data_IF_667865516608
#
_entry.id   IF_667865516608
#
_cell.length_a   1.000
_cell.length_b   1.000
_cell.length_c   1.000
_cell.angle_alpha   90.00
_cell.angle_beta   90.00
_cell.angle_gamma   90.00
#
_symmetry.space_group_name_H-M   'P 1'
#
loop_
_entity.id
_entity.type
_entity.pdbx_description
1 polymer ?
#
# COMPACT_ATOMS: atom_id res chain seq x y z
N UNK A 1 -15.08 -5.13 19.40
CA UNK A 1 -14.59 -3.70 18.49
C UNK A 1 -14.86 -2.94 19.01
N UNK A 2 -14.76 -1.45 19.79
CA UNK A 2 -15.21 -0.67 20.25
C UNK A 2 -14.83 0.60 19.38
N UNK A 3 -15.87 1.44 18.98
CA UNK A 3 -15.29 2.46 17.81
C UNK A 3 -14.60 3.45 18.74
N UNK A 4 -13.27 4.08 18.17
CA UNK A 4 -12.55 5.17 18.69
C UNK A 4 -13.29 6.02 18.55
N UNK A 5 -14.00 6.45 17.75
CA UNK A 5 -14.39 7.67 17.11
C UNK A 5 -16.19 7.93 16.23
N UNK A 6 -16.79 7.68 16.91
CA UNK A 6 -18.15 8.43 16.09
C UNK A 6 -18.10 9.04 14.89
N UNK A 7 -18.34 8.12 13.53
CA UNK A 7 -18.23 8.74 12.05
C UNK A 7 -18.92 10.27 12.26
N UNK A 8 -20.37 10.31 12.27
CA UNK A 8 -21.01 11.56 12.47
C UNK A 8 -20.04 12.71 12.86
N UNK A 9 -19.48 12.25 14.04
CA UNK A 9 -19.07 13.78 14.57
C UNK A 9 -17.80 13.75 14.04
N UNK A 10 -16.99 13.29 12.93
CA UNK A 10 -16.26 13.67 11.42
C UNK A 10 -16.75 15.11 11.13
N UNK A 11 -18.26 14.97 10.64
CA UNK A 11 -18.67 15.98 10.07
C UNK A 11 -18.07 17.54 10.21
N UNK A 12 -17.81 17.53 11.75
CA UNK A 12 -17.65 19.19 12.34
C UNK A 12 -16.24 18.86 12.31
N UNK A 13 -15.92 20.42 11.91
CA UNK A 13 -14.36 20.68 12.03
C UNK A 13 -13.72 20.48 13.60
N UNK A 14 -14.37 21.12 14.36
CA UNK A 14 -13.76 21.01 15.80
C UNK A 14 -13.61 19.68 16.58
N UNK A 15 -14.66 18.68 16.06
CA UNK A 15 -14.29 17.55 16.33
C UNK A 15 -12.77 17.13 15.66
N UNK A 16 -12.91 17.00 14.21
CA UNK A 16 -11.74 16.84 13.35
C UNK A 16 -10.48 17.15 14.12
N UNK A 17 -10.23 18.62 14.37
CA UNK A 17 -9.14 19.12 15.13
C UNK A 17 -8.77 18.66 16.42
N UNK A 18 -9.64 18.59 17.12
CA UNK A 18 -9.75 17.29 18.43
C UNK A 18 -8.70 16.26 18.29
N UNK A 19 -9.67 15.15 17.29
CA UNK A 19 -9.26 14.35 16.75
C UNK A 19 -7.39 14.31 16.46
N UNK A 20 -7.09 14.95 15.60
CA UNK A 20 -5.77 15.47 15.64
C UNK A 20 -4.93 15.42 16.20
N UNK A 21 -5.42 16.67 17.50
CA UNK A 21 -4.58 16.60 18.56
C UNK A 21 -4.40 15.40 19.33
N UNK A 22 -5.47 14.82 19.49
CA UNK A 22 -5.04 13.47 20.54
C UNK A 22 -4.19 12.79 19.93
N UNK A 23 -4.27 12.34 18.09
CA UNK A 23 -3.58 11.42 17.68
C UNK A 23 -2.19 11.89 17.64
N UNK A 24 -1.82 13.33 17.66
CA UNK A 24 -0.20 13.97 17.37
C UNK A 24 0.32 13.59 18.72
N UNK A 25 -0.31 14.08 19.94
CA UNK A 25 -0.09 14.11 21.30
C UNK A 25 0.52 12.30 21.81
N UNK A 26 0.15 11.74 21.03
CA UNK A 26 0.52 10.03 21.22
C UNK A 26 1.30 9.35 20.44
N UNK A 27 3.11 9.05 21.70
CA UNK A 27 3.96 8.91 20.67
C UNK A 27 4.10 7.40 20.46
N UNK A 28 3.32 6.90 20.50
CA UNK A 28 3.12 5.12 20.15
C UNK A 28 2.42 4.97 18.52
N UNK A 29 1.46 6.39 17.74
CA UNK A 29 1.01 6.60 16.92
C UNK A 29 1.77 7.64 16.13
N UNK A 30 2.36 8.76 16.63
CA UNK A 30 3.20 10.40 16.08
C UNK A 30 4.15 9.45 15.50
N UNK A 31 4.82 9.22 14.49
CA UNK A 31 6.10 9.38 13.55
C UNK A 31 6.38 7.68 13.59
N UNK A 32 4.96 6.86 13.66
CA UNK A 32 5.08 5.27 13.60
C UNK A 32 4.18 5.04 12.95
N UNK A 33 3.06 5.33 12.80
CA UNK A 33 1.99 4.80 12.04
C UNK A 33 0.65 6.24 11.49
N UNK A 34 1.38 7.35 12.24
CA UNK A 34 0.47 8.62 11.45
C UNK A 34 1.93 9.74 11.25
N UNK A 35 1.86 10.33 10.33
CA UNK A 35 2.87 11.39 9.77
C UNK A 35 2.93 12.44 10.72
N UNK A 36 4.02 13.00 11.22
CA UNK A 36 4.10 14.20 12.31
C UNK A 36 3.19 15.51 11.66
N UNK A 37 3.33 15.78 10.27
CA UNK A 37 2.45 17.06 9.82
C UNK A 37 0.66 15.95 10.11
N UNK A 38 0.29 14.85 10.60
CA UNK A 38 -0.87 14.45 10.18
C UNK A 38 -1.38 14.05 8.72
N UNK A 39 -0.65 14.39 7.70
CA UNK A 39 -1.47 14.42 6.38
C UNK A 39 -1.53 13.18 5.49
N UNK A 40 -0.09 11.96 6.31
CA UNK A 40 -0.20 10.35 5.37
C UNK A 40 -0.52 9.47 7.06
N UNK A 41 -0.82 8.49 6.89
CA UNK A 41 -0.99 7.42 7.57
C UNK A 41 -0.89 6.02 7.22
N UNK A 42 -0.32 5.03 7.75
CA UNK A 42 -0.57 3.50 7.77
C UNK A 42 -0.98 2.65 7.97
N UNK A 43 -1.76 1.78 6.93
CA UNK A 43 -2.49 0.56 7.42
C UNK A 43 -1.83 -0.56 7.30
N UNK A 44 -1.23 -1.38 8.13
CA UNK A 44 -0.85 -3.11 8.17
C UNK A 44 -1.58 -3.64 7.86
N UNK A 45 -1.23 -4.88 6.85
CA UNK A 45 -2.33 -5.70 6.61
C UNK A 45 -1.21 -7.13 6.32
N UNK A 46 -0.82 -8.04 7.08
CA UNK A 46 -0.46 -9.38 6.91
C UNK A 46 -1.19 -10.46 6.38
N UNK A 47 -0.77 -11.09 5.10
CA UNK A 47 -1.17 -11.84 4.55
C UNK A 47 -0.26 -13.04 4.83
N UNK A 48 -0.64 -13.96 5.04
CA UNK A 48 -0.25 -15.44 5.23
C UNK A 48 0.07 -16.01 4.03
N UNK A 49 1.14 -16.68 3.25
CA UNK A 49 1.57 -16.89 1.60
C UNK A 49 1.51 -18.63 1.75
N UNK A 50 1.37 -19.30 0.95
CA UNK A 50 1.21 -20.76 0.82
C UNK A 50 2.80 -21.40 0.91
N UNK A 51 3.13 -22.55 1.25
CA UNK A 51 4.12 -22.98 0.69
C UNK A 51 4.65 -23.06 -0.32
N UNK A 52 3.78 -23.59 -1.11
CA UNK A 52 3.43 -24.19 -2.35
C UNK A 52 3.14 -23.16 -3.47
N UNK A 53 3.83 -22.81 -4.61
CA UNK A 53 3.19 -21.88 -5.34
C UNK A 53 3.54 -20.19 -4.98
N UNK A 54 4.47 -20.10 -4.45
CA UNK A 54 4.62 -18.40 -3.79
C UNK A 54 5.10 -17.58 -4.65
N UNK A 55 5.42 -18.11 -5.93
CA UNK A 55 5.52 -16.64 -6.69
C UNK A 55 3.77 -16.49 -7.81
N UNK A 56 3.01 -17.37 -8.11
CA UNK A 56 1.89 -17.19 -8.18
C UNK A 56 0.86 -16.80 -7.05
N UNK A 57 1.35 -17.02 -5.71
CA UNK A 57 0.51 -16.42 -4.76
C UNK A 57 0.99 -14.70 -4.74
N UNK A 58 2.73 -14.48 -4.61
CA UNK A 58 2.94 -13.04 -4.48
C UNK A 58 2.47 -12.17 -5.31
N UNK A 59 1.94 -12.91 -6.76
CA UNK A 59 1.40 -12.59 -7.49
C UNK A 59 -0.12 -11.67 -7.81
N UNK A 60 -0.55 -12.84 -7.37
CA UNK A 60 -2.49 -12.53 -6.87
C UNK A 60 -2.39 -11.84 -6.02
N UNK A 61 -1.55 -11.59 -4.77
CA UNK A 61 -1.97 -10.75 -3.55
C UNK A 61 -1.38 -8.78 -4.06
N UNK A 62 -0.51 -9.07 -5.09
CA UNK A 62 -0.07 -7.87 -5.17
C UNK A 62 -0.97 -6.98 -6.21
N UNK A 63 -1.27 -8.02 -7.22
CA UNK A 63 -2.79 -7.41 -8.24
C UNK A 63 -3.52 -7.02 -7.11
N UNK A 64 -4.29 -8.01 -6.20
CA UNK A 64 -5.51 -7.38 -5.61
C UNK A 64 -5.18 -6.35 -4.93
N UNK A 65 -4.05 -5.75 -4.18
CA UNK A 65 -3.97 -5.27 -2.96
C UNK A 65 -3.84 -3.94 -4.21
N UNK A 66 -3.40 -4.03 -5.41
CA UNK A 66 -3.51 -2.50 -6.51
C UNK A 66 -4.79 -2.64 -6.96
N UNK A 67 -5.27 -3.51 -7.38
CA UNK A 67 -7.11 -3.21 -7.59
C UNK A 67 -8.01 -3.03 -6.61
N UNK A 68 -7.68 -2.83 -5.08
CA UNK A 68 -8.11 -2.16 -4.35
C UNK A 68 -7.88 -1.08 -4.05
N UNK A 69 -6.54 -0.78 -4.20
CA UNK A 69 -5.91 0.84 -4.28
C UNK A 69 -6.59 1.29 -5.37
N UNK A 70 -6.63 1.51 -5.88
CA UNK A 70 -7.00 2.03 -7.53
C UNK A 70 -8.91 2.49 -7.22
N UNK A 71 -9.42 1.25 -7.06
CA UNK A 71 -11.12 1.09 -7.01
C UNK A 71 -11.10 2.41 -5.47
N UNK A 72 -10.75 2.13 -4.42
CA UNK A 72 -10.73 3.29 -3.32
C UNK A 72 -10.22 4.30 -3.82
N UNK A 73 -9.67 4.91 -4.26
CA UNK A 73 -9.04 6.27 -5.19
C UNK A 73 -10.03 6.48 -5.73
N UNK A 74 -10.55 5.91 -6.64
CA UNK A 74 -12.09 5.95 -7.39
C UNK A 74 -13.31 6.81 -6.71
N UNK A 75 -13.15 5.80 -5.18
CA UNK A 75 -14.58 6.01 -4.71
C UNK A 75 -14.22 7.33 -3.49
N UNK A 76 -12.93 7.75 -3.41
CA UNK A 76 -12.46 8.59 -2.67
C UNK A 76 -11.61 9.78 -3.42
N UNK A 77 -12.41 10.46 -3.89
CA UNK A 77 -11.53 11.80 -4.32
C UNK A 77 -10.30 12.35 -3.69
N UNK A 78 -9.51 12.81 -3.69
CA UNK A 78 -8.38 13.36 -2.97
C UNK A 78 -7.29 12.10 -1.62
N UNK A 79 -7.64 11.30 -1.62
CA UNK A 79 -7.03 10.38 -1.02
C UNK A 79 -5.92 9.49 -2.35
N UNK A 80 -4.80 9.61 -1.56
CA UNK A 80 -3.60 8.74 -2.28
C UNK A 80 -3.26 7.56 -1.61
N UNK A 81 -3.46 6.42 -2.34
CA UNK A 81 -3.31 4.94 -1.66
C UNK A 81 -1.71 4.48 -2.36
N UNK A 82 -0.82 4.38 -1.66
CA UNK A 82 0.05 3.68 -1.59
C UNK A 82 0.46 2.39 -1.22
N UNK A 83 0.16 1.24 -2.27
CA UNK A 83 0.87 -0.33 -2.01
C UNK A 83 2.54 -0.52 -1.54
N UNK A 84 2.94 -0.73 -0.17
CA UNK A 84 4.10 -1.33 0.00
C UNK A 84 4.05 -2.33 0.42
N UNK A 85 5.65 -3.08 1.08
CA UNK A 85 5.37 -4.03 2.19
C UNK A 85 6.57 -5.22 1.22
N UNK A 86 6.41 -5.80 1.72
CA UNK A 86 7.48 -7.31 1.44
C UNK A 86 6.55 -8.20 -0.29
N UNK A 87 5.39 -8.77 -0.42
CA UNK A 87 4.76 -8.47 -1.19
C UNK A 87 5.03 -7.97 -2.52
N UNK A 88 5.09 -6.72 -2.44
CA UNK A 88 5.05 -5.50 -3.51
C UNK A 88 6.77 -5.76 -3.97
N UNK A 89 7.44 -5.41 -3.27
CA UNK A 89 8.69 -5.83 -3.09
C UNK A 89 9.06 -7.05 -4.25
N UNK A 90 8.53 -8.30 -3.42
CA UNK A 90 8.48 -9.51 -4.50
C UNK A 90 8.22 -9.24 -5.93
N UNK A 91 6.90 -8.95 -6.10
CA UNK A 91 6.29 -8.72 -7.54
C UNK A 91 7.10 -8.11 -8.15
N UNK A 92 7.60 -6.70 -7.41
CA UNK A 92 8.14 -5.69 -8.57
C UNK A 92 10.10 -7.12 -8.93
N UNK A 93 10.17 -7.02 -7.89
CA UNK A 93 11.72 -8.57 -8.74
C UNK A 93 11.04 -9.31 -10.22
N UNK A 94 9.72 -9.93 -9.39
CA UNK A 94 9.47 -10.28 -10.78
C UNK A 94 9.24 -10.04 -11.86
N UNK A 95 8.45 -8.88 -12.20
CA UNK A 95 8.48 -7.83 -12.99
C UNK A 95 9.62 -7.42 -13.46
N UNK A 96 10.76 -6.95 -12.76
CA UNK A 96 12.17 -6.51 -13.43
C UNK A 96 12.80 -7.81 -14.06
N UNK A 97 13.10 -8.96 -13.64
CA UNK A 97 13.26 -10.08 -14.18
C UNK A 97 12.29 -10.50 -15.78
N UNK A 98 11.38 -10.52 -15.57
CA UNK A 98 10.95 -10.51 -17.06
C UNK A 98 10.96 -8.73 -17.88
N UNK A 99 11.19 -8.06 -17.69
CA UNK A 99 11.72 -6.87 -17.85
C UNK A 99 12.81 -6.81 -18.70
N UNK A 100 13.96 -6.92 -18.02
CA UNK A 100 15.34 -7.93 -18.39
C UNK A 100 15.38 -8.46 -19.11
N UNK A 101 14.90 -9.37 -19.06
CA UNK A 101 14.65 -10.71 -20.74
C UNK A 101 13.93 -10.17 -22.21
N UNK A 102 13.55 -9.24 -21.99
CA UNK A 102 12.21 -9.07 -22.85
C UNK A 102 13.40 -7.58 -23.52
N UNK A 103 14.43 -6.98 -22.91
CA UNK A 103 15.68 -6.25 -23.57
C UNK A 103 16.50 -6.78 -23.74
N UNK A 104 16.94 -8.03 -23.27
CA UNK A 104 18.60 -8.60 -23.13
C UNK A 104 18.35 -9.40 -24.22
N UNK A 105 17.50 -10.76 -24.73
CA UNK A 105 16.94 -11.77 -25.48
C UNK A 105 17.04 -10.69 -27.14
N UNK A 106 16.13 -9.68 -27.40
CA UNK A 106 16.51 -9.31 -28.84
C UNK A 106 17.59 -8.41 -29.20
N UNK A 107 18.23 -8.02 -28.22
CA UNK A 107 19.14 -7.51 -28.63
C UNK A 107 20.76 -8.39 -28.54
N UNK A 108 20.33 -10.09 -28.10
CA UNK A 108 21.28 -10.99 -28.32
C UNK A 108 21.49 -11.64 -29.34
N UNK A 109 20.32 -11.77 -30.04
CA UNK A 109 20.10 -12.32 -31.02
C UNK A 109 20.19 -11.41 -32.40
N UNK A 110 19.76 -10.06 -31.94
CA UNK A 110 20.33 -8.84 -33.39
C UNK A 110 21.76 -9.16 -33.23
N UNK A 111 23.12 -9.54 -32.31
CA UNK A 111 24.33 -9.47 -32.34
C UNK A 111 24.83 -10.81 -33.08
N UNK A 112 24.15 -11.63 -33.17
CA UNK A 112 24.45 -12.76 -33.52
C UNK A 112 23.79 -13.22 -34.54
N UNK A 113 22.82 -12.39 -35.73
CA UNK A 113 22.98 -12.26 -37.19
C UNK A 113 23.87 -11.39 -37.84
#
# INVERSE_FOLDING_TARGET
>A
MRDLVDPEALTRAEARSRIRGVALADPRIAGTMLGLKGDVTVVNVTVELPEDGVLEAVTEVAESARSMAAEAEEQFPGVDLRVVGTVMINQTFVEASISSQMIFLPASLQRMA
#
